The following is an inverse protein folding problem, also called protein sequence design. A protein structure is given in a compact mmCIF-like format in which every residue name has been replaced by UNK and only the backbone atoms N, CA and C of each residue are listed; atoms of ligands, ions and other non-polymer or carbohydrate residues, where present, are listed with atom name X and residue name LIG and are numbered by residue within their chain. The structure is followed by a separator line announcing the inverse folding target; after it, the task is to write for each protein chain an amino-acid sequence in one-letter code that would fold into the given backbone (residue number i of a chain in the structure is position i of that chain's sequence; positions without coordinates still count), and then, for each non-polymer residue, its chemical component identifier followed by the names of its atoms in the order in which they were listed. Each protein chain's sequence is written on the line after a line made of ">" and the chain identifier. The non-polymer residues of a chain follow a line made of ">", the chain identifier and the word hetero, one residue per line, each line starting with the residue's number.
data_IF_126121079090
#
_entry.id   IF_126121079090
#
_cell.length_a   1.000
_cell.length_b   1.000
_cell.length_c   1.000
_cell.angle_alpha   90.00
_cell.angle_beta   90.00
_cell.angle_gamma   90.00
#
_symmetry.space_group_name_H-M   'P 1'
#
loop_
_entity.id
_entity.type
_entity.pdbx_description
1 polymer ?
#
# COMPACT_ATOMS: atom_id res chain seq x y z
N UNK A 1 -11.73 15.95 -12.65
CA UNK A 1 -10.40 16.05 -11.50
C UNK A 1 -9.52 14.89 -11.20
N UNK A 2 -8.16 15.57 -12.29
CA UNK A 2 -7.23 14.39 -12.19
C UNK A 2 -7.51 13.60 -10.43
N UNK A 3 -7.30 12.13 -10.73
CA UNK A 3 -7.39 11.84 -9.32
C UNK A 3 -5.98 11.36 -8.89
N UNK A 4 -5.36 11.66 -7.60
CA UNK A 4 -3.78 11.78 -7.26
C UNK A 4 -4.01 10.42 -6.96
N UNK A 5 -3.08 9.59 -7.49
CA UNK A 5 -2.64 8.25 -7.77
C UNK A 5 -1.62 8.27 -6.16
N UNK A 6 -2.37 7.15 -5.70
CA UNK A 6 -1.08 6.93 -4.48
C UNK A 6 -0.55 5.74 -4.17
N UNK A 7 -0.96 4.76 -5.20
CA UNK A 7 -0.68 3.45 -5.31
C UNK A 7 -0.05 3.11 -6.70
N UNK A 8 0.98 1.87 -6.92
CA UNK A 8 1.03 1.44 -8.70
C UNK A 8 0.88 -0.20 -8.68
N UNK A 9 0.27 -0.56 -9.36
CA UNK A 9 -0.16 -1.92 -9.38
C UNK A 9 0.82 -2.88 -10.71
N UNK A 10 1.74 -3.55 -10.14
CA UNK A 10 2.50 -4.80 -11.44
C UNK A 10 1.99 -6.57 -11.08
N UNK A 11 2.21 -6.96 -12.33
CA UNK A 11 1.98 -8.50 -12.30
C UNK A 11 3.48 -8.89 -12.47
N UNK A 12 3.77 -9.66 -11.55
CA UNK A 12 5.11 -10.22 -11.54
C UNK A 12 5.50 -11.25 -12.34
N UNK A 13 6.29 -11.19 -13.42
CA UNK A 13 6.64 -12.31 -14.32
C UNK A 13 7.28 -13.75 -13.83
N UNK A 14 8.00 -13.34 -12.23
CA UNK A 14 8.43 -14.77 -11.78
C UNK A 14 9.95 -15.18 -12.02
N UNK A 15 10.05 -14.91 -13.48
CA UNK A 15 11.41 -15.72 -14.20
C UNK A 15 12.89 -15.30 -13.61
N UNK A 16 13.04 -14.36 -12.26
CA UNK A 16 13.93 -14.27 -11.37
C UNK A 16 15.36 -14.51 -12.22
N UNK A 17 15.28 -15.45 -12.95
CA UNK A 17 16.74 -15.81 -13.55
C UNK A 17 17.18 -14.78 -14.75
N UNK A 18 16.77 -13.92 -15.06
CA UNK A 18 17.06 -13.15 -16.17
C UNK A 18 17.44 -11.57 -15.59
N UNK A 19 17.70 -11.30 -14.10
CA UNK A 19 16.83 -10.07 -13.70
C UNK A 19 16.33 -9.11 -14.12
N UNK A 20 15.49 -8.86 -14.60
CA UNK A 20 14.58 -8.25 -15.62
C UNK A 20 13.31 -7.67 -14.81
N UNK A 21 12.80 -8.21 -14.07
CA UNK A 21 12.06 -8.54 -13.32
C UNK A 21 12.15 -7.57 -11.41
N UNK A 22 13.04 -7.52 -10.91
CA UNK A 22 13.62 -6.37 -9.88
C UNK A 22 13.22 -5.44 -10.13
N UNK A 23 13.20 -3.95 -10.75
CA UNK A 23 13.34 -3.26 -11.24
C UNK A 23 11.51 -2.78 -11.52
N UNK A 24 11.08 -1.79 -10.54
CA UNK A 24 9.78 -1.50 -11.07
C UNK A 24 9.48 0.29 -10.50
N UNK A 25 8.96 1.18 -11.41
CA UNK A 25 8.74 2.03 -11.55
C UNK A 25 7.34 2.83 -11.07
N UNK A 26 7.43 3.93 -9.98
CA UNK A 26 6.46 4.70 -9.85
C UNK A 26 6.68 6.10 -10.01
N UNK A 27 5.22 6.54 -10.14
CA UNK A 27 4.74 8.07 -10.43
C UNK A 27 3.94 8.80 -9.39
N UNK A 28 3.84 8.54 -8.80
CA UNK A 28 2.84 9.20 -7.93
C UNK A 28 3.78 10.20 -6.47
N UNK A 29 3.09 11.13 -6.23
CA UNK A 29 4.21 11.79 -4.97
C UNK A 29 3.93 11.35 -3.63
N UNK A 30 5.48 11.39 -3.16
CA UNK A 30 5.22 11.34 -2.02
C UNK A 30 6.59 12.32 -0.84
N UNK A 31 6.18 12.66 0.34
CA UNK A 31 6.86 13.48 0.90
C UNK A 31 8.50 13.26 1.45
N UNK A 32 8.58 11.92 1.79
CA UNK A 32 10.25 11.26 1.93
C UNK A 32 10.22 10.02 0.92
N UNK A 33 11.00 9.02 1.24
CA UNK A 33 11.52 8.28 0.50
C UNK A 33 11.19 7.05 1.68
N UNK A 34 11.52 7.16 2.65
CA UNK A 34 10.99 5.94 4.04
C UNK A 34 9.24 5.74 3.95
N UNK A 35 8.49 6.90 3.23
CA UNK A 35 6.99 6.98 2.85
C UNK A 35 6.20 5.62 1.85
N UNK A 36 7.54 5.36 1.20
CA UNK A 36 7.28 4.46 -0.02
C UNK A 36 7.33 3.21 0.56
N UNK A 37 6.38 2.19 0.16
CA UNK A 37 6.06 0.89 1.24
C UNK A 37 5.80 -0.13 -0.73
N UNK A 38 6.05 -1.49 -0.04
CA UNK A 38 5.46 -2.08 -0.96
C UNK A 38 4.87 -4.04 -0.80
N UNK A 39 4.12 -4.10 -0.98
CA UNK A 39 3.43 -5.32 -0.90
C UNK A 39 3.54 -6.40 -2.15
N UNK A 40 3.49 -7.66 -1.73
CA UNK A 40 3.21 -8.57 -2.79
C UNK A 40 1.89 -9.69 -2.91
N UNK A 41 1.27 -10.20 -3.48
CA UNK A 41 0.28 -11.02 -3.16
C UNK A 41 0.88 -12.56 -2.53
N UNK A 42 0.20 -13.23 -1.95
CA UNK A 42 0.82 -14.46 -1.74
C UNK A 42 -0.13 -15.37 -2.57
N UNK A 43 -0.24 -16.82 -2.27
CA UNK A 43 -1.02 -17.85 -3.34
C UNK A 43 -2.30 -17.70 -3.36
N UNK A 44 -2.94 -16.75 -2.18
CA UNK A 44 -4.23 -17.02 -1.89
C UNK A 44 -4.89 -15.54 -2.50
N UNK A 45 -3.78 -14.81 -3.03
CA UNK A 45 -4.04 -13.19 -3.36
C UNK A 45 -4.38 -12.05 -2.53
N UNK A 46 -3.55 -12.16 -0.89
CA UNK A 46 -3.43 -12.00 0.16
C UNK A 46 -2.20 -10.84 -0.23
N UNK A 47 -2.37 -9.61 0.20
CA UNK A 47 -1.48 -8.54 0.42
C UNK A 47 -0.59 -9.21 1.29
N UNK A 48 0.76 -9.34 1.26
CA UNK A 48 1.98 -9.32 2.27
C UNK A 48 3.06 -7.86 2.31
N UNK A 49 3.48 -7.54 3.30
CA UNK A 49 4.59 -6.83 3.22
C UNK A 49 5.62 -7.38 2.61
N UNK A 50 6.82 -6.65 2.14
CA UNK A 50 8.33 -7.42 1.76
C UNK A 50 9.29 -5.73 1.99
N UNK A 51 10.07 -6.65 2.64
CA UNK A 51 11.50 -5.30 2.81
C UNK A 51 12.36 -5.71 1.92
N UNK A 52 12.74 -6.65 1.36
CA UNK A 52 13.84 -6.99 0.34
C UNK A 52 13.68 -6.14 -0.99
N UNK A 53 13.98 -5.04 -1.04
CA UNK A 53 14.04 -3.78 -1.53
C UNK A 53 14.81 -2.63 -1.49
N UNK A 54 15.19 -1.88 -2.40
CA UNK A 54 15.83 -0.48 -2.64
C UNK A 54 15.02 0.44 -3.09
N UNK A 55 14.94 1.74 -2.84
CA UNK A 55 14.51 2.85 -3.86
C UNK A 55 15.55 3.43 -3.73
N UNK A 56 15.25 3.67 -5.57
CA UNK A 56 16.44 4.12 -6.10
C UNK A 56 15.97 5.20 -6.81
N UNK A 57 16.72 6.45 -7.64
CA UNK A 57 16.49 7.64 -7.80
C UNK A 57 14.89 8.33 -7.54
N UNK A 58 14.73 7.99 -6.15
CA UNK A 58 13.61 8.70 -5.31
C UNK A 58 13.59 10.62 -6.08
N UNK A 59 12.40 11.00 -5.97
CA UNK A 59 11.95 12.08 -5.83
C UNK A 59 10.82 12.37 -5.36
N UNK A 60 10.79 13.31 -5.50
CA UNK A 60 9.21 13.98 -4.78
C UNK A 60 7.43 13.30 -5.38
N UNK A 61 8.59 13.25 -6.91
CA UNK A 61 7.53 12.84 -8.18
C UNK A 61 7.32 11.62 -7.91
N UNK A 62 7.96 11.04 -8.11
CA UNK A 62 8.44 9.36 -8.40
C UNK A 62 9.51 8.81 -7.88
N UNK A 63 9.67 7.48 -8.13
CA UNK A 63 11.13 6.71 -8.41
C UNK A 63 11.35 5.27 -9.17
N UNK A 64 12.10 4.78 -8.51
CA UNK A 64 12.19 3.09 -9.03
C UNK A 64 12.43 2.29 -7.65
N UNK A 65 11.88 1.11 -7.43
CA UNK A 65 12.30 0.19 -6.73
C UNK A 65 13.25 -0.78 -6.94
N UNK A 66 13.91 -1.20 -6.61
CA UNK A 66 14.91 -2.73 -6.97
C UNK A 66 14.62 -3.67 -6.59
N UNK A 67 14.22 -5.10 -5.97
CA UNK A 67 14.09 -5.84 -5.23
C UNK A 67 15.84 -6.34 -5.45
N UNK A 68 15.67 -7.02 -3.87
CA UNK A 68 17.05 -7.79 -3.64
C UNK A 68 16.89 -9.11 -2.86
N UNK A 69 17.85 -9.77 -2.53
CA UNK A 69 18.00 -11.02 -1.72
C UNK A 69 18.14 -11.00 -0.51
N UNK A 70 18.02 -10.38 -0.19
CA UNK A 70 18.20 -9.92 1.39
C UNK A 70 16.77 -9.83 2.16
N UNK A 71 16.88 -10.75 2.97
CA UNK A 71 15.25 -10.72 4.06
C UNK A 71 14.16 -11.06 3.11
N UNK A 72 14.74 -11.75 1.91
CA UNK A 72 13.32 -12.82 0.97
C UNK A 72 11.89 -13.04 1.57
N UNK A 73 11.14 -12.65 1.72
CA UNK A 73 10.31 -13.51 1.75
C UNK A 73 9.55 -14.93 1.09
N UNK A 74 9.98 -15.79 1.15
CA UNK A 74 9.75 -17.29 0.02
C UNK A 74 8.63 -17.23 0.04
N UNK A 75 7.37 -16.39 0.47
CA UNK A 75 6.19 -17.20 0.45
C UNK A 75 5.72 -16.41 -0.66
N UNK A 76 5.99 -15.04 -1.56
CA UNK A 76 5.63 -14.10 -1.83
C UNK A 76 6.75 -13.81 -3.34
N UNK A 77 8.40 -13.86 -2.95
CA UNK A 77 9.61 -13.51 -3.95
C UNK A 77 10.42 -14.77 -3.90
N UNK A 78 11.09 -15.30 -5.06
CA UNK A 78 11.87 -16.09 -5.22
C UNK A 78 13.32 -15.99 -4.50
N UNK A 79 14.20 -16.71 -4.66
CA UNK A 79 15.36 -16.91 -3.63
C UNK A 79 16.50 -15.79 -4.27
N UNK A 80 16.06 -14.45 -5.50
CA UNK A 80 16.97 -13.72 -5.94
C UNK A 80 16.44 -12.49 -5.61
N UNK A 81 15.33 -12.70 -4.68
CA UNK A 81 14.20 -11.78 -4.55
C UNK A 81 13.51 -11.29 -4.74
N UNK A 82 13.32 -11.50 -6.51
CA UNK A 82 11.83 -11.12 -7.60
C UNK A 82 10.48 -12.12 -7.06
N UNK A 83 9.49 -11.02 -6.94
CA UNK A 83 8.69 -11.45 -6.94
C UNK A 83 8.08 -12.32 -7.69
N UNK A 84 7.01 -13.61 -7.07
CA UNK A 84 6.74 -14.96 -7.52
C UNK A 84 6.30 -14.25 -9.20
N UNK A 85 6.32 -15.45 -9.92
CA UNK A 85 5.01 -15.33 -11.24
C UNK A 85 3.42 -15.29 -10.95
N UNK A 86 3.18 -14.29 -11.68
CA UNK A 86 1.45 -14.32 -11.30
C UNK A 86 0.95 -13.69 -10.29
N UNK A 87 2.12 -12.59 -9.11
CA UNK A 87 1.97 -12.27 -7.93
C UNK A 87 1.65 -10.81 -8.22
N UNK A 88 0.93 -10.08 -7.62
CA UNK A 88 0.57 -8.87 -7.91
C UNK A 88 1.52 -7.63 -6.97
N UNK A 89 2.48 -7.23 -7.40
CA UNK A 89 3.29 -6.06 -7.12
C UNK A 89 2.55 -4.87 -6.29
N UNK A 90 1.98 -4.51 -5.66
CA UNK A 90 2.21 -2.75 -5.03
C UNK A 90 2.86 -2.37 -4.35
N UNK A 91 3.37 -0.67 -5.19
CA UNK A 91 4.20 0.33 -4.53
C UNK A 91 2.96 1.13 -3.98
N UNK A 92 3.06 1.49 -2.82
CA UNK A 92 2.42 2.47 -2.16
C UNK A 92 2.84 3.55 -1.19
N UNK A 93 2.32 4.70 -1.16
CA UNK A 93 2.59 5.88 -0.16
C UNK A 93 2.14 5.55 1.22
N UNK A 94 2.69 5.31 2.48
CA UNK A 94 1.94 5.58 3.63
C UNK A 94 2.55 6.61 4.34
N UNK A 95 2.04 7.71 4.26
CA UNK A 95 2.74 8.95 5.07
C UNK A 95 2.12 8.72 6.16
N UNK A 96 3.50 8.92 7.07
CA UNK A 96 3.96 8.86 8.96
C UNK A 96 3.12 10.17 8.83
N UNK A 97 2.21 9.45 9.80
CA UNK A 97 1.58 10.93 10.70
C UNK A 97 1.68 10.52 12.45
N UNK A 98 2.44 9.62 12.34
CA UNK A 98 2.60 8.73 13.77
C UNK A 98 4.17 9.59 14.61
N UNK A 99 4.35 9.65 15.99
CA UNK A 99 5.54 8.69 16.40
C UNK A 99 6.02 8.12 16.84
N UNK A 100 5.49 7.21 16.12
CA UNK A 100 5.52 5.37 17.10
C UNK A 100 4.85 5.31 18.42
N UNK A 101 4.33 6.27 18.78
CA UNK A 101 3.31 6.74 20.32
C UNK A 101 2.17 6.58 19.99
N UNK A 102 1.22 5.62 20.16
CA UNK A 102 -0.10 5.58 20.28
C UNK A 102 -0.87 6.54 20.55
N UNK A 103 -1.62 8.28 19.28
CA UNK A 103 -2.32 8.86 19.66
C UNK A 103 -1.80 10.08 19.81
N UNK A 104 0.11 10.09 19.44
CA UNK A 104 1.05 11.00 19.23
C UNK A 104 1.24 11.48 17.93
N UNK A 105 1.08 12.69 17.65
CA UNK A 105 1.37 12.96 16.15
C UNK A 105 2.68 12.98 15.99
N UNK A 106 3.32 13.15 14.92
CA UNK A 106 4.61 13.31 14.29
C UNK A 106 4.37 14.29 13.55
N UNK A 107 4.32 16.18 13.13
CA UNK A 107 4.20 16.84 12.39
C UNK A 107 5.26 17.17 11.82
N UNK A 108 5.71 17.60 10.51
CA UNK A 108 6.64 17.81 10.11
C UNK A 108 7.39 18.71 10.38
N UNK A 109 6.51 19.78 11.36
CA UNK A 109 7.09 20.71 11.83
C UNK A 109 6.23 21.17 13.01
N UNK A 110 7.16 21.70 14.05
CA UNK A 110 6.21 22.13 15.47
C UNK A 110 6.72 23.21 15.73
N UNK A 111 5.67 24.01 16.16
CA UNK A 111 6.17 25.47 16.68
C UNK A 111 6.19 25.80 18.12
N UNK A 112 6.91 26.50 18.77
CA UNK A 112 7.28 26.85 19.73
C UNK A 112 6.40 28.06 20.28
N UNK A 113 6.26 28.60 21.07
CA UNK A 113 5.69 29.98 21.22
C UNK A 113 6.96 31.16 21.40
N UNK A 114 7.04 32.04 20.22
CA UNK A 114 8.20 33.23 20.17
C UNK A 114 9.02 32.52 19.26
N UNK A 115 8.63 31.53 18.18
CA UNK A 115 9.86 30.57 17.16
C UNK A 115 8.89 31.78 16.00
N UNK A 116 10.46 32.07 15.19
CA UNK A 116 9.44 32.54 13.87
C UNK A 116 9.19 31.07 13.00
N UNK A 117 7.59 31.41 12.17
CA UNK A 117 7.10 30.63 11.40
C UNK A 117 7.61 30.71 9.93
N UNK A 118 8.35 29.63 9.41
CA UNK A 118 8.43 29.59 7.86
C UNK A 118 7.50 28.94 7.32
N UNK A 119 7.37 29.77 5.72
CA UNK A 119 6.44 29.22 4.74
C UNK A 119 6.63 27.31 4.79
N UNK A 120 7.39 27.13 4.68
CA UNK A 120 7.97 25.87 4.17
C UNK A 120 7.36 24.92 4.79
N UNK A 121 7.42 24.98 6.22
CA UNK A 121 7.14 24.74 7.77
C UNK A 121 5.55 24.18 7.54
N UNK A 122 4.72 25.73 7.50
CA UNK A 122 3.11 25.15 6.86
C UNK A 122 2.78 24.59 5.68
N UNK A 123 3.72 24.13 4.97
CA UNK A 123 3.41 23.74 3.74
C UNK A 123 4.02 22.24 3.95
N UNK A 124 4.71 22.29 4.52
CA UNK A 124 4.98 20.93 4.77
C UNK A 124 4.03 20.03 5.48
N UNK A 125 3.38 20.73 6.59
CA UNK A 125 2.37 20.43 7.73
C UNK A 125 0.99 19.54 6.37
N UNK A 126 0.75 20.36 5.95
CA UNK A 126 -0.38 20.98 4.76
C UNK A 126 -0.03 19.53 4.38
N UNK A 127 0.90 19.23 2.91
CA UNK A 127 1.29 18.02 2.18
C UNK A 127 0.72 16.86 3.35
N UNK A 128 1.75 17.09 4.61
CA UNK A 128 1.20 15.24 5.01
C UNK A 128 0.51 15.42 5.70
N UNK A 129 -0.70 16.11 5.90
CA UNK A 129 -2.49 16.06 5.84
C UNK A 129 -2.88 15.42 4.80
N UNK A 130 -2.55 16.37 3.84
CA UNK A 130 -3.54 16.46 2.33
C UNK A 130 -2.85 14.62 2.26
N UNK A 131 -1.75 14.52 2.13
CA UNK A 131 -1.14 12.84 1.63
C UNK A 131 -1.42 11.74 2.42
N UNK A 132 -1.80 12.07 3.79
CA UNK A 132 -2.53 11.29 4.11
C UNK A 132 -4.30 10.65 4.35
N UNK A 133 -5.10 12.34 3.70
CA UNK A 133 -6.68 12.13 3.41
C UNK A 133 -6.35 11.62 1.89
N UNK A 134 -5.37 11.83 1.15
CA UNK A 134 -5.42 10.93 -0.12
C UNK A 134 -5.11 9.45 -0.26
N UNK A 135 -3.95 9.34 1.04
CA UNK A 135 -4.60 7.62 0.80
C UNK A 135 -5.44 7.00 1.48
N UNK A 136 -6.06 7.67 2.36
CA UNK A 136 -7.74 6.74 3.45
C UNK A 136 -8.56 7.06 1.74
N UNK A 137 -8.72 8.27 0.99
CA UNK A 137 -9.70 8.40 -0.17
C UNK A 137 -9.67 7.23 -0.95
N UNK A 138 -8.31 6.81 -1.39
CA UNK A 138 -7.99 5.69 -2.37
C UNK A 138 -8.24 4.68 -1.72
N UNK A 139 -7.46 3.98 -0.22
CA UNK A 139 -8.25 2.66 0.23
C UNK A 139 -9.80 2.89 0.36
N UNK A 140 -10.25 3.69 0.32
CA UNK A 140 -11.82 3.60 0.21
C UNK A 140 -12.58 3.21 -1.41
N UNK A 141 -11.93 3.62 -2.56
CA UNK A 141 -12.16 3.22 -3.48
C UNK A 141 -11.51 2.28 -4.52
N UNK A 142 -10.44 1.76 -3.30
CA UNK A 142 -9.72 0.51 -3.76
C UNK A 142 -10.71 -0.70 -3.24
N UNK A 143 -11.72 -1.54 -3.86
CA UNK A 143 -12.71 -2.49 -3.23
C UNK A 143 -12.35 -2.88 -1.89
N UNK A 144 -13.30 -2.74 -1.18
CA UNK A 144 -13.05 -2.69 0.28
C UNK A 144 -12.65 -4.39 0.84
N UNK A 145 -11.39 -4.12 1.11
CA UNK A 145 -10.73 -5.88 1.41
C UNK A 145 -11.81 -6.12 2.57
N UNK A 146 -13.00 -6.48 2.57
CA UNK A 146 -13.41 -7.29 3.91
C UNK A 146 -12.54 -8.08 4.06
N UNK A 147 -11.94 -7.76 5.67
CA UNK A 147 -11.27 -8.63 5.98
C UNK A 147 -11.99 -10.06 6.62
N UNK A 148 -11.59 -11.15 6.35
CA UNK A 148 -12.07 -12.48 6.80
C UNK A 148 -12.79 -12.51 8.28
N UNK A 149 -13.89 -12.52 8.22
CA UNK A 149 -14.98 -12.64 9.36
C UNK A 149 -15.55 -11.16 9.42
N UNK A 150 -15.08 -10.16 8.80
CA UNK A 150 -15.63 -8.96 8.91
C UNK A 150 -17.02 -8.58 8.53
N UNK A 151 -17.62 -9.77 8.47
CA UNK A 151 -18.93 -9.85 8.14
C UNK A 151 -19.82 -10.61 8.86
N UNK A 152 -20.58 -9.84 9.66
CA UNK A 152 -20.70 -11.04 10.58
C UNK A 152 -22.85 -11.02 10.22
N UNK A 153 -23.27 -12.17 10.83
CA UNK A 153 -24.89 -11.81 10.91
C UNK A 153 -25.34 -10.98 11.24
N UNK A 154 -25.22 -9.99 11.93
CA UNK A 154 -25.47 -8.74 12.70
C UNK A 154 -25.52 -7.77 11.29
N UNK A 155 -24.43 -7.83 11.00
CA UNK A 155 -24.03 -6.80 9.64
C UNK A 155 -24.85 -7.01 8.74
N UNK A 156 -25.74 -8.26 8.30
CA UNK A 156 -26.53 -8.35 7.25
C UNK A 156 -27.82 -7.70 7.74
N UNK A 157 -28.46 -7.48 7.37
CA UNK A 157 -30.16 -7.41 7.50
C UNK A 157 -30.62 -8.59 7.18
N UNK A 158 -31.69 -9.15 7.81
CA UNK A 158 -32.62 -10.08 7.81
C UNK A 158 -33.33 -9.87 6.25
N UNK A 159 -33.30 -10.89 5.58
CA UNK A 159 -33.84 -10.92 3.84
C UNK A 159 -32.98 -10.02 3.02
N UNK A 160 -31.97 -9.64 3.37
CA UNK A 160 -31.25 -9.18 2.31
C UNK A 160 -30.54 -10.13 1.58
N UNK A 161 -29.91 -11.43 1.85
CA UNK A 161 -29.34 -12.45 1.06
C UNK A 161 -30.70 -13.10 0.37
N UNK A 162 -31.07 -13.37 -1.07
CA UNK A 162 -31.52 -13.99 -1.67
C UNK A 162 -31.43 -14.97 -2.22
N UNK A 163 -31.86 -15.82 -3.03
CA UNK A 163 -31.51 -16.77 -4.10
C UNK A 163 -30.43 -16.25 -5.00
N UNK A 164 -30.59 -15.02 -5.56
CA UNK A 164 -29.73 -14.42 -6.31
C UNK A 164 -28.66 -13.83 -6.50
N UNK A 165 -28.56 -14.21 -4.64
CA UNK A 165 -27.04 -14.08 -4.16
C UNK A 165 -26.03 -15.51 -4.48
N UNK A 166 -26.97 -16.40 -4.70
CA UNK A 166 -26.03 -17.47 -4.36
C UNK A 166 -25.57 -18.25 -5.81
N UNK A 167 -24.93 -18.67 -5.86
CA UNK A 167 -24.31 -19.69 -6.92
C UNK A 167 -25.05 -20.78 -7.12
N UNK A 168 -25.48 -21.34 -8.29
CA UNK A 168 -25.86 -22.76 -8.07
C UNK A 168 -24.87 -23.57 -7.61
N UNK A 169 -25.32 -24.17 -6.61
CA UNK A 169 -24.84 -25.63 -5.84
C UNK A 169 -23.66 -24.59 -4.85
N UNK A 170 -23.80 -23.66 -4.73
CA UNK A 170 -22.97 -22.89 -3.65
C UNK A 170 -23.70 -23.52 -2.23
N UNK A 171 -24.69 -23.83 -1.91
CA UNK A 171 -25.19 -24.41 -0.77
C UNK A 171 -25.21 -26.18 -0.34
N UNK A 172 -25.20 -26.36 0.26
CA UNK A 172 -24.90 -27.68 0.55
C UNK A 172 -25.92 -27.93 1.25
N UNK A 173 -26.97 -28.84 0.89
CA UNK A 173 -28.34 -29.58 1.96
C UNK A 173 -27.34 -30.81 2.61
N UNK A 174 -27.10 -30.19 4.27
CA UNK A 174 -26.82 -31.33 4.84
C UNK A 174 -28.03 -32.15 5.59
#
# INVERSE_FOLDING_TARGET
>A
MATTQTSKEYVGTGDGVNGTDLTWTYTFQSYQKEDIKVKVTDANANFVDVTNFTIDDWTAAGGTITFNNTGVNSNVCESTGAPKSNRTIRIYRETDITSGVVGVHDPKATYTAGSSIKADDLNNNQKQVLYAIHELRDQERITVNVRNSAITGTKIKDDEIDSQHYAAGSIDLE
#
